data_IF_367322410040
#
_entry.id   IF_367322410040
#
_cell.length_a   1.000
_cell.length_b   1.000
_cell.length_c   1.000
_cell.angle_alpha   90.00
_cell.angle_beta   90.00
_cell.angle_gamma   90.00
#
_symmetry.space_group_name_H-M   'P 1'
#
loop_
_entity.id
_entity.type
_entity.pdbx_description
1 polymer ?
#
# COMPACT_ATOMS: atom_id res chain seq x y z
N UNK A 1 0.95 -67.98 -11.23
CA UNK A 1 0.62 -69.04 -11.23
C UNK A 1 -0.38 -69.06 -10.12
N UNK A 2 -1.81 -69.25 -10.04
CA UNK A 2 -2.55 -69.62 -11.39
C UNK A 2 -4.06 -68.52 -11.05
N UNK A 3 -4.54 -67.91 -12.14
CA UNK A 3 -5.70 -68.53 -13.14
C UNK A 3 -7.08 -68.62 -12.45
N UNK A 4 -8.05 -67.83 -13.18
CA UNK A 4 -9.26 -68.28 -13.51
C UNK A 4 -10.86 -68.06 -12.60
N UNK A 5 -11.20 -67.24 -12.63
CA UNK A 5 -12.45 -67.15 -13.66
C UNK A 5 -13.14 -67.77 -14.13
N UNK A 6 -14.93 -67.74 -13.36
CA UNK A 6 -16.30 -68.02 -14.19
C UNK A 6 -17.58 -66.99 -12.81
N UNK A 7 -18.28 -66.28 -14.12
CA UNK A 7 -18.97 -66.59 -15.28
C UNK A 7 -20.58 -67.45 -14.84
N UNK A 8 -21.65 -66.61 -15.20
CA UNK A 8 -23.07 -67.28 -15.13
C UNK A 8 -24.20 -66.45 -14.68
N UNK A 9 -24.92 -65.43 -15.36
CA UNK A 9 -25.40 -65.41 -16.67
C UNK A 9 -27.62 -66.11 -16.40
N UNK A 10 -28.17 -65.56 -16.64
CA UNK A 10 -29.65 -65.72 -16.89
C UNK A 10 -30.06 -64.28 -17.46
N UNK A 11 -30.71 -63.86 -18.75
CA UNK A 11 -30.96 -64.50 -20.10
C UNK A 11 -33.06 -64.37 -20.02
N UNK A 12 -33.80 -63.59 -20.35
CA UNK A 12 -34.33 -63.57 -21.33
C UNK A 12 -35.26 -62.57 -21.23
N UNK A 13 -36.24 -62.11 -22.30
CA UNK A 13 -36.41 -62.70 -23.69
C UNK A 13 -37.05 -61.79 -24.78
N UNK A 14 -36.71 -62.76 -25.95
CA UNK A 14 -37.15 -61.51 -27.04
C UNK A 14 -38.68 -61.97 -27.18
N UNK A 15 -38.93 -60.76 -28.44
CA UNK A 15 -39.21 -61.24 -29.00
C UNK A 15 -39.88 -60.04 -30.56
N UNK A 16 -39.71 -59.44 -31.39
CA UNK A 16 -40.53 -59.11 -33.13
C UNK A 16 -41.63 -60.17 -33.24
N UNK A 17 -43.04 -59.06 -33.58
CA UNK A 17 -43.62 -59.62 -34.87
C UNK A 17 -44.84 -58.30 -35.44
N UNK A 18 -44.64 -57.99 -36.49
CA UNK A 18 -45.14 -56.86 -37.49
C UNK A 18 -46.97 -57.25 -37.30
N UNK A 19 -47.74 -56.33 -37.35
CA UNK A 19 -48.52 -56.08 -38.98
C UNK A 19 -49.89 -55.76 -38.76
N UNK A 20 -50.03 -54.47 -39.64
CA UNK A 20 -51.37 -53.85 -40.57
C UNK A 20 -52.24 -53.36 -39.47
N UNK A 21 -52.52 -51.76 -40.34
CA UNK A 21 -53.42 -51.23 -40.79
C UNK A 21 -54.44 -50.87 -39.56
N UNK A 22 -54.52 -49.11 -39.82
CA UNK A 22 -55.66 -48.50 -40.04
C UNK A 22 -55.58 -46.75 -40.12
N UNK A 23 -55.74 -46.81 -41.19
CA UNK A 23 -55.89 -44.92 -41.44
C UNK A 23 -57.12 -44.08 -40.77
N UNK A 24 -56.79 -43.30 -40.03
CA UNK A 24 -57.27 -41.51 -39.89
C UNK A 24 -56.13 -40.78 -39.60
N UNK A 25 -56.54 -39.88 -41.22
CA UNK A 25 -55.54 -38.82 -41.39
C UNK A 25 -55.74 -37.61 -40.02
N UNK A 26 -54.68 -37.23 -39.45
CA UNK A 26 -54.45 -35.51 -38.68
C UNK A 26 -53.31 -35.40 -39.49
N UNK A 27 -53.35 -34.41 -40.35
CA UNK A 27 -52.55 -33.29 -40.41
C UNK A 27 -52.42 -32.34 -39.73
N UNK A 28 -51.17 -32.46 -38.79
CA UNK A 28 -50.08 -32.11 -37.29
C UNK A 28 -49.41 -30.93 -38.39
N UNK A 29 -50.00 -29.84 -38.55
CA UNK A 29 -48.80 -28.49 -39.06
C UNK A 29 -47.50 -28.84 -38.21
N UNK A 30 -46.42 -29.09 -38.15
CA UNK A 30 -44.83 -28.63 -38.06
C UNK A 30 -44.45 -27.40 -38.41
N UNK A 31 -45.09 -26.40 -37.51
CA UNK A 31 -44.43 -25.65 -37.59
C UNK A 31 -42.97 -25.50 -36.77
N UNK A 32 -41.80 -25.43 -37.48
CA UNK A 32 -40.43 -25.56 -37.02
C UNK A 32 -40.47 -23.70 -36.09
N UNK A 33 -40.25 -24.44 -35.04
CA UNK A 33 -40.56 -22.69 -34.29
C UNK A 33 -38.58 -22.74 -34.43
N UNK A 34 -37.88 -21.71 -35.10
CA UNK A 34 -36.81 -21.53 -34.71
C UNK A 34 -36.81 -21.06 -33.39
N UNK A 35 -36.35 -21.88 -32.96
CA UNK A 35 -35.85 -21.29 -31.24
C UNK A 35 -34.55 -20.37 -31.40
N UNK A 36 -34.66 -18.88 -31.87
CA UNK A 36 -33.71 -18.04 -31.40
C UNK A 36 -33.12 -18.11 -30.08
N UNK A 37 -32.06 -18.86 -29.67
CA UNK A 37 -31.50 -18.57 -28.80
C UNK A 37 -31.06 -17.10 -28.23
N UNK A 38 -31.70 -16.98 -27.39
CA UNK A 38 -31.82 -15.44 -26.89
C UNK A 38 -30.55 -15.43 -26.05
N UNK A 39 -30.02 -14.58 -26.65
CA UNK A 39 -28.19 -14.21 -26.44
C UNK A 39 -28.54 -13.46 -24.91
N UNK A 40 -28.67 -13.96 -23.61
CA UNK A 40 -28.37 -13.47 -22.09
C UNK A 40 -27.66 -12.14 -22.59
N UNK A 41 -28.12 -10.54 -22.19
CA UNK A 41 -27.35 -9.64 -22.25
C UNK A 41 -26.20 -9.85 -21.05
N UNK A 42 -25.00 -9.83 -21.55
CA UNK A 42 -23.64 -9.61 -21.04
C UNK A 42 -24.17 -8.68 -20.30
N UNK A 43 -23.99 -9.01 -18.71
CA UNK A 43 -23.91 -7.48 -18.04
C UNK A 43 -22.69 -7.07 -18.38
N UNK A 44 -22.98 -5.55 -18.97
CA UNK A 44 -20.98 -4.82 -18.65
C UNK A 44 -20.23 -5.40 -17.70
N UNK A 45 -19.31 -5.79 -17.23
CA UNK A 45 -18.62 -5.46 -16.80
C UNK A 45 -18.82 -4.27 -15.63
N UNK A 46 -18.53 -4.50 -14.39
CA UNK A 46 -18.57 -2.69 -13.54
C UNK A 46 -17.00 -2.55 -13.91
N UNK A 47 -17.25 -1.31 -14.63
CA UNK A 47 -16.43 -1.10 -15.09
C UNK A 47 -15.23 -0.60 -13.63
N UNK A 48 -14.14 -1.28 -14.23
CA UNK A 48 -12.78 -1.12 -12.86
C UNK A 48 -12.94 0.14 -12.48
N UNK A 49 -13.06 0.65 -11.18
CA UNK A 49 -12.87 1.79 -10.07
C UNK A 49 -11.90 2.11 -10.59
N UNK A 50 -12.26 3.49 -11.16
CA UNK A 50 -11.16 4.73 -11.26
C UNK A 50 -9.85 4.40 -10.80
N UNK A 51 -8.41 4.20 -10.68
CA UNK A 51 -7.41 3.77 -10.29
C UNK A 51 -7.34 4.94 -9.37
N UNK A 52 -6.46 5.15 -8.32
CA UNK A 52 -6.77 6.19 -7.57
C UNK A 52 -5.54 6.91 -8.03
N UNK A 53 -5.97 8.23 -7.87
CA UNK A 53 -4.93 9.21 -8.61
C UNK A 53 -3.71 9.11 -8.70
N UNK A 54 -2.70 8.84 -9.74
CA UNK A 54 -0.86 8.33 -9.72
C UNK A 54 -0.51 9.44 -8.88
N UNK A 55 0.37 9.05 -7.80
CA UNK A 55 1.68 9.75 -7.10
C UNK A 55 1.72 11.02 -7.29
N UNK A 56 1.19 11.75 -6.07
CA UNK A 56 1.39 12.99 -5.85
C UNK A 56 3.03 13.30 -5.52
N UNK A 57 3.79 13.92 -6.88
CA UNK A 57 5.59 14.05 -5.77
C UNK A 57 5.25 15.68 -4.88
N UNK A 58 5.73 15.37 -3.73
CA UNK A 58 6.16 16.26 -3.29
C UNK A 58 6.56 17.38 -4.35
N UNK A 59 6.38 19.04 -3.71
CA UNK A 59 7.04 20.65 -4.37
C UNK A 59 8.18 20.26 -3.35
N UNK A 60 8.23 21.85 -3.36
CA UNK A 60 9.03 22.19 -2.75
C UNK A 60 9.34 22.18 -1.26
N UNK A 61 10.81 21.48 -0.65
CA UNK A 61 10.66 21.41 0.76
C UNK A 61 11.65 22.27 1.52
N UNK A 62 11.55 22.74 3.01
CA UNK A 62 12.16 23.63 3.68
C UNK A 62 13.34 22.03 4.80
N UNK A 63 14.47 21.96 4.19
CA UNK A 63 15.89 21.56 4.54
C UNK A 63 16.27 22.80 6.00
N UNK A 64 16.21 21.96 7.04
CA UNK A 64 16.70 22.77 7.88
C UNK A 64 17.82 21.73 9.19
N UNK A 65 18.59 22.71 9.73
CA UNK A 65 19.30 22.21 10.72
C UNK A 65 20.83 20.93 10.30
N UNK A 66 21.68 20.79 11.52
CA UNK A 66 21.84 19.47 11.15
C UNK A 66 22.71 19.38 12.43
N UNK A 67 22.06 17.67 13.02
CA UNK A 67 22.06 17.38 14.16
C UNK A 67 23.41 16.28 14.57
N UNK A 68 24.32 16.43 15.47
CA UNK A 68 25.06 15.11 15.52
C UNK A 68 24.14 14.26 16.66
N UNK A 69 23.35 14.82 17.84
CA UNK A 69 22.80 13.74 18.61
C UNK A 69 21.35 14.04 18.03
N UNK A 70 20.62 12.52 18.18
CA UNK A 70 19.26 12.62 18.07
C UNK A 70 18.29 13.26 18.34
N UNK A 71 18.25 13.20 19.86
CA UNK A 71 17.53 13.60 20.78
C UNK A 71 17.38 15.41 20.42
N UNK A 72 18.39 16.37 20.01
CA UNK A 72 17.95 17.46 19.35
C UNK A 72 16.95 17.62 17.55
N UNK A 73 17.16 16.52 16.97
CA UNK A 73 16.80 16.48 15.84
C UNK A 73 15.26 16.37 16.40
N UNK A 74 15.15 14.96 17.45
CA UNK A 74 13.58 15.15 17.59
C UNK A 74 12.65 16.19 18.95
N UNK A 75 13.48 17.13 19.33
CA UNK A 75 12.85 17.93 20.12
C UNK A 75 12.68 19.45 18.84
N UNK A 76 13.80 19.52 18.19
CA UNK A 76 13.30 20.50 16.81
C UNK A 76 12.06 20.48 15.86
N UNK A 77 11.95 18.85 15.81
CA UNK A 77 11.16 18.64 15.26
C UNK A 77 9.74 18.45 15.48
N UNK A 78 9.23 18.88 17.12
CA UNK A 78 8.82 18.61 17.73
C UNK A 78 8.13 19.95 18.22
N UNK A 79 9.31 20.98 17.86
CA UNK A 79 8.46 22.65 18.11
C UNK A 79 8.16 22.87 17.31
N UNK A 80 8.73 22.24 15.78
CA UNK A 80 7.62 23.15 14.45
C UNK A 80 6.17 22.12 14.24
N UNK A 81 6.46 21.12 14.57
CA UNK A 81 4.82 20.19 15.03
C UNK A 81 3.88 20.76 15.86
N UNK A 82 4.50 21.51 16.92
CA UNK A 82 3.68 22.80 18.02
C UNK A 82 2.94 23.94 17.19
N UNK A 83 4.15 24.49 15.77
CA UNK A 83 3.87 25.32 15.09
C UNK A 83 2.69 25.07 13.88
N UNK A 84 2.26 23.60 13.75
CA UNK A 84 1.44 23.30 12.61
C UNK A 84 1.98 22.83 11.60
N UNK A 85 3.40 22.95 11.90
CA UNK A 85 4.45 22.29 10.12
C UNK A 85 4.65 20.87 10.68
N UNK A 86 4.14 20.61 9.49
CA UNK A 86 4.66 18.39 9.31
C UNK A 86 6.02 18.44 8.89
N UNK A 87 7.02 18.70 10.29
CA UNK A 87 8.18 18.47 9.79
C UNK A 87 8.54 17.08 10.27
N UNK A 88 9.49 16.42 9.51
CA UNK A 88 10.49 15.41 9.96
C UNK A 88 11.78 15.34 9.79
N UNK A 89 12.32 14.03 10.37
CA UNK A 89 13.72 14.03 10.71
C UNK A 89 14.41 12.66 10.00
N UNK A 90 15.13 12.96 9.34
CA UNK A 90 16.16 11.65 9.19
C UNK A 90 17.54 11.37 9.19
N UNK A 91 18.46 10.60 9.14
CA UNK A 91 20.17 10.55 9.27
C UNK A 91 20.34 10.32 7.64
N UNK A 92 21.33 11.25 7.57
CA UNK A 92 22.13 11.29 6.13
C UNK A 92 23.01 10.54 5.98
N UNK A 93 23.71 10.08 4.93
CA UNK A 93 24.94 9.33 4.66
C UNK A 93 26.23 9.87 5.52
N UNK A 94 26.44 11.13 5.92
CA UNK A 94 27.37 10.80 6.76
C UNK A 94 27.18 10.92 8.57
N UNK A 95 25.38 10.27 8.80
CA UNK A 95 25.29 9.81 10.07
C UNK A 95 24.99 11.02 10.98
N UNK A 96 24.50 11.95 10.00
CA UNK A 96 24.24 13.49 11.00
C UNK A 96 22.37 13.50 10.33
N UNK A 97 21.81 13.82 11.62
CA UNK A 97 20.43 14.40 11.96
C UNK A 97 20.00 15.76 11.28
N UNK A 98 18.45 15.41 10.19
CA UNK A 98 18.65 16.99 9.48
C UNK A 98 16.89 16.70 9.24
N UNK A 99 16.39 18.23 9.92
CA UNK A 99 14.78 18.01 9.63
C UNK A 99 14.37 18.45 8.10
N UNK A 100 13.48 18.10 7.52
CA UNK A 100 12.50 18.84 6.82
C UNK A 100 11.19 19.06 6.96
N UNK A 101 10.82 19.99 6.63
CA UNK A 101 8.92 20.22 6.14
C UNK A 101 8.66 21.05 5.52
N UNK A 102 7.38 20.76 5.21
CA UNK A 102 6.48 21.47 4.32
C UNK A 102 6.22 20.74 2.56
N UNK A 103 5.29 21.52 1.82
CA UNK A 103 5.03 20.86 0.72
C UNK A 103 4.57 21.88 -0.10
N UNK A 104 5.31 22.87 -0.47
CA UNK A 104 5.22 24.38 -1.05
C UNK A 104 5.52 24.12 -2.58
N UNK A 105 4.00 24.90 -2.97
CA UNK A 105 3.51 24.61 -4.56
C UNK A 105 5.34 25.61 -5.32
N UNK A 106 5.34 26.53 -4.57
CA UNK A 106 6.53 27.29 -5.31
C UNK A 106 7.85 27.43 -4.51
N UNK A 107 9.06 27.84 -4.83
CA UNK A 107 10.23 27.98 -4.01
C UNK A 107 9.90 29.64 -3.51
N UNK A 108 9.15 30.35 -3.94
CA UNK A 108 9.10 31.40 -3.75
C UNK A 108 7.81 31.59 -1.81
N UNK A 109 7.14 30.43 -2.33
CA UNK A 109 6.35 30.46 -1.24
C UNK A 109 7.16 29.59 -0.26
N UNK A 110 7.94 28.66 -0.58
CA UNK A 110 8.63 28.12 0.88
C UNK A 110 9.72 28.74 1.45
N UNK A 111 10.45 30.06 0.72
CA UNK A 111 11.12 30.86 1.10
C UNK A 111 10.98 31.90 1.67
N UNK A 112 9.17 32.52 1.62
CA UNK A 112 8.85 33.34 2.47
C UNK A 112 8.91 32.55 3.47
N UNK A 113 7.61 31.75 3.56
CA UNK A 113 7.80 30.85 4.85
C UNK A 113 9.04 30.65 5.56
N UNK A 114 10.52 30.07 5.16
CA UNK A 114 11.18 29.96 5.72
C UNK A 114 12.04 31.61 6.25
N UNK A 115 11.60 32.57 5.48
CA UNK A 115 11.86 34.24 6.03
C UNK A 115 11.28 34.64 7.11
N UNK A 116 9.93 34.07 7.47
CA UNK A 116 9.02 34.57 8.66
C UNK A 116 9.23 33.55 9.93
N UNK A 117 9.62 32.38 9.66
CA UNK A 117 10.06 31.47 10.93
C UNK A 117 11.62 32.10 11.27
N UNK A 118 12.53 32.23 10.23
CA UNK A 118 13.67 33.12 10.82
C UNK A 118 13.21 34.38 11.87
N UNK A 119 12.52 35.15 11.39
CA UNK A 119 12.18 36.63 11.84
C UNK A 119 11.59 36.22 13.25
N UNK A 120 11.07 35.07 13.05
CA UNK A 120 10.19 34.49 14.25
C UNK A 120 11.32 34.14 15.68
N UNK A 121 12.33 33.89 15.07
CA UNK A 121 13.28 32.87 15.90
C UNK A 121 13.14 31.71 16.41
N UNK A 122 12.24 30.94 15.08
CA UNK A 122 11.97 29.55 15.34
C UNK A 122 12.93 28.54 14.65
N UNK A 123 13.52 29.37 13.67
CA UNK A 123 14.47 28.92 12.95
C UNK A 123 15.85 29.47 12.62
N UNK A 124 17.04 29.33 12.36
CA UNK A 124 18.16 30.30 12.37
C UNK A 124 18.46 30.06 10.51
N UNK A 125 19.08 28.92 10.06
CA UNK A 125 19.47 28.59 8.96
C UNK A 125 18.46 27.65 8.14
N UNK A 126 18.19 27.93 7.18
CA UNK A 126 17.20 26.86 5.59
C UNK A 126 17.69 26.45 4.16
N UNK A 127 17.91 25.17 3.89
CA UNK A 127 17.74 25.08 2.57
C UNK A 127 15.91 24.69 1.86
N UNK A 128 16.20 25.34 0.42
CA UNK A 128 14.60 24.79 0.31
C UNK A 128 15.14 23.82 -0.59
N UNK A 129 14.89 22.99 -0.72
CA UNK A 129 15.03 21.61 -1.89
C UNK A 129 13.70 21.55 -2.50
N UNK A 130 14.39 21.53 -4.03
CA UNK A 130 13.47 21.43 -5.09
C UNK A 130 12.66 19.89 -5.16
N UNK A 131 11.66 19.74 -5.91
CA UNK A 131 11.25 18.73 -6.43
C UNK A 131 12.02 17.66 -7.29
N UNK A 132 13.00 18.47 -8.29
CA UNK A 132 13.46 17.92 -9.08
C UNK A 132 14.82 17.26 -8.27
N UNK A 133 15.29 17.78 -7.14
CA UNK A 133 17.00 17.47 -6.57
C UNK A 133 16.23 15.77 -5.87
N UNK A 134 15.51 15.36 -5.65
CA UNK A 134 14.75 14.07 -5.22
C UNK A 134 14.71 13.55 -6.87
N UNK A 135 16.40 13.25 -7.12
CA UNK A 135 16.71 12.78 -8.36
C UNK A 135 15.94 11.60 -9.02
N UNK A 136 15.20 11.65 -10.15
CA UNK A 136 14.28 10.54 -10.46
C UNK A 136 14.37 10.93 -12.02
N UNK A 137 15.38 10.20 -12.58
CA UNK A 137 15.75 10.26 -14.05
C UNK A 137 16.16 8.73 -14.83
N UNK A 138 14.78 8.50 -15.62
CA UNK A 138 14.98 7.87 -16.76
C UNK A 138 13.39 6.49 -16.84
N UNK A 139 12.51 6.62 -17.65
CA UNK A 139 12.00 6.01 -18.20
C UNK A 139 11.25 5.69 -16.99
N UNK A 140 9.57 5.48 -17.45
CA UNK A 140 8.24 5.06 -16.71
C UNK A 140 8.29 3.80 -15.70
N UNK A 141 9.42 2.80 -16.34
CA UNK A 141 9.37 1.25 -15.47
C UNK A 141 10.55 1.01 -14.19
N UNK A 142 11.61 1.82 -15.19
CA UNK A 142 12.83 1.29 -14.63
C UNK A 142 12.85 2.89 -13.30
N UNK A 143 12.27 3.76 -13.50
CA UNK A 143 11.76 4.43 -12.59
C UNK A 143 10.76 4.05 -11.40
N UNK A 144 9.51 3.43 -11.61
CA UNK A 144 9.16 2.60 -10.03
C UNK A 144 10.00 1.75 -9.66
N UNK A 145 10.74 0.41 -10.40
CA UNK A 145 11.68 0.28 -9.41
C UNK A 145 12.90 0.69 -8.84
N UNK A 146 13.37 1.67 -9.17
CA UNK A 146 14.48 2.29 -8.51
C UNK A 146 13.90 3.19 -7.03
N UNK A 147 12.41 3.68 -7.62
CA UNK A 147 11.62 4.32 -6.39
C UNK A 147 11.36 3.55 -5.38
N UNK A 148 10.88 2.18 -5.98
CA UNK A 148 10.96 1.09 -4.79
C UNK A 148 11.69 0.71 -3.99
N UNK A 149 13.48 0.33 -4.70
CA UNK A 149 14.31 0.43 -4.28
C UNK A 149 14.88 1.64 -3.49
N UNK A 150 14.79 2.94 -3.73
CA UNK A 150 14.77 4.10 -2.74
C UNK A 150 14.22 4.41 -1.69
N UNK A 151 12.95 3.45 -1.47
CA UNK A 151 11.76 3.68 -0.45
C UNK A 151 12.34 2.72 0.54
N UNK A 152 12.73 1.26 -0.17
CA UNK A 152 13.30 0.54 0.59
C UNK A 152 14.70 0.90 1.69
N UNK A 153 15.71 1.50 0.52
CA UNK A 153 16.92 1.60 1.36
C UNK A 153 16.97 3.08 2.10
N UNK A 154 15.28 4.18 1.93
CA UNK A 154 15.37 5.00 3.06
C UNK A 154 15.08 4.31 4.09
N UNK A 155 13.55 3.47 3.96
CA UNK A 155 13.26 2.89 5.63
C UNK A 155 14.29 2.12 6.50
N UNK A 156 15.71 1.40 5.65
CA UNK A 156 16.52 0.51 6.46
C UNK A 156 17.49 1.87 7.14
N UNK A 157 17.46 3.27 6.70
CA UNK A 157 18.39 3.98 7.09
C UNK A 157 17.75 4.26 8.78
N UNK A 158 16.73 4.44 8.69
CA UNK A 158 15.69 4.18 10.09
C UNK A 158 15.77 3.19 11.32
N UNK A 159 16.42 2.07 10.51
CA UNK A 159 16.78 0.66 11.81
C UNK A 159 17.48 1.13 12.89
N UNK A 160 17.14 0.52 13.91
CA UNK A 160 17.40 0.89 15.20
C UNK A 160 17.06 2.37 15.54
N UNK A 161 16.56 3.00 15.28
CA UNK A 161 16.36 4.85 15.31
C UNK A 161 14.83 4.35 16.77
N UNK A 162 14.96 5.17 17.71
CA UNK A 162 13.85 4.97 18.66
C UNK A 162 12.57 5.63 18.21
N UNK A 163 11.28 4.86 18.38
CA UNK A 163 9.83 5.37 18.21
C UNK A 163 9.84 7.04 18.74
N UNK A 164 10.11 7.71 17.70
CA UNK A 164 9.88 9.06 18.43
C UNK A 164 9.54 10.25 17.56
N UNK A 165 8.39 10.36 17.14
CA UNK A 165 7.56 11.24 16.21
C UNK A 165 6.32 12.33 16.60
N UNK A 166 6.11 13.32 16.51
CA UNK A 166 4.80 13.69 17.49
C UNK A 166 3.66 13.43 17.39
N UNK A 167 3.04 13.67 18.33
CA UNK A 167 1.39 13.14 19.00
C UNK A 167 1.41 11.83 20.20
N UNK A 168 0.97 12.56 21.46
CA UNK A 168 0.71 11.42 22.23
C UNK A 168 -0.32 9.71 22.29
N UNK A 169 -0.63 10.01 21.32
CA UNK A 169 -1.93 8.63 20.94
C UNK A 169 -1.13 7.15 20.06
N UNK A 170 -0.44 6.28 21.00
CA UNK A 170 -0.03 4.89 20.07
C UNK A 170 -1.64 4.45 19.42
N UNK A 171 -3.13 5.05 20.24
CA UNK A 171 -3.92 4.49 19.18
C UNK A 171 -4.49 4.91 18.05
N UNK A 172 -3.79 6.13 17.75
CA UNK A 172 -3.79 6.41 16.12
C UNK A 172 -3.11 6.04 14.71
N UNK A 173 -2.47 5.12 15.39
CA UNK A 173 -0.73 5.20 14.66
C UNK A 173 -0.21 6.42 14.15
N UNK A 174 0.30 7.39 14.66
CA UNK A 174 0.38 8.60 14.12
C UNK A 174 2.27 8.50 14.14
N UNK A 175 2.86 7.52 14.45
CA UNK A 175 4.32 7.31 14.96
C UNK A 175 4.78 5.95 14.50
N UNK A 176 3.64 5.19 13.63
CA UNK A 176 4.09 3.94 12.78
C UNK A 176 3.92 4.77 11.41
N UNK A 177 2.75 5.96 11.20
CA UNK A 177 2.27 6.34 9.88
C UNK A 177 3.66 7.35 9.78
N UNK A 178 3.75 8.38 10.90
CA UNK A 178 5.02 9.49 10.92
C UNK A 178 6.28 8.75 10.16
N UNK A 179 6.88 7.75 10.18
CA UNK A 179 7.72 7.02 9.80
C UNK A 179 7.60 6.35 8.39
N UNK A 180 6.45 6.28 8.14
CA UNK A 180 6.15 5.74 6.35
C UNK A 180 5.99 6.90 5.86
N UNK A 181 5.16 8.08 6.13
CA UNK A 181 5.66 9.19 5.41
C UNK A 181 6.79 9.97 5.19
N UNK A 182 7.55 10.05 6.51
CA UNK A 182 9.06 10.45 6.03
C UNK A 182 9.46 10.13 5.41
N UNK A 183 9.66 8.14 5.21
CA UNK A 183 10.20 7.90 4.28
C UNK A 183 9.43 7.96 2.60
N UNK A 184 8.51 8.07 2.95
CA UNK A 184 7.85 8.75 0.90
C UNK A 184 8.10 10.12 0.89
N UNK A 185 7.92 10.79 1.50
CA UNK A 185 8.06 12.32 1.09
C UNK A 185 10.22 12.85 1.56
N UNK A 186 11.20 11.75 1.89
CA UNK A 186 12.37 11.47 1.17
C UNK A 186 12.06 11.11 -0.25
N UNK A 187 11.63 10.27 -0.87
CA UNK A 187 11.50 9.65 -2.00
C UNK A 187 10.76 10.79 -2.68
N UNK A 188 10.23 11.96 -2.41
CA UNK A 188 9.31 13.16 -3.41
C UNK A 188 8.01 12.01 -3.47
N UNK A 189 7.74 11.63 -2.74
CA UNK A 189 6.04 10.90 -3.04
C UNK A 189 5.17 11.37 -1.54
N UNK A 190 4.33 12.77 -2.12
CA UNK A 190 2.91 12.79 -0.59
C UNK A 190 2.80 12.23 -0.07
N UNK A 191 2.31 11.66 1.12
CA UNK A 191 1.93 11.06 1.95
C UNK A 191 0.88 11.25 3.36
N UNK A 192 -0.39 10.95 3.15
CA UNK A 192 -1.55 11.60 4.77
C UNK A 192 -0.39 11.11 5.58
N UNK A 193 -0.61 11.91 6.64
CA UNK A 193 -0.03 11.82 8.23
C UNK A 193 -0.33 10.63 8.99
N UNK A 194 -1.58 10.51 8.88
CA UNK A 194 -2.37 9.54 9.71
C UNK A 194 -2.53 7.78 9.24
N UNK A 195 -2.24 6.82 9.47
CA UNK A 195 -2.09 5.16 9.17
C UNK A 195 -3.40 5.39 8.44
N UNK A 196 -4.64 5.97 9.04
CA UNK A 196 -6.11 5.73 8.64
C UNK A 196 -6.40 6.41 7.02
N UNK A 197 -6.05 7.31 6.86
CA UNK A 197 -5.64 8.18 5.55
C UNK A 197 -4.56 7.94 4.42
N UNK A 198 -3.21 6.82 5.02
CA UNK A 198 -2.76 6.21 4.19
C UNK A 198 -3.60 4.99 3.83
N UNK A 199 -4.36 4.05 4.45
CA UNK A 199 -5.03 2.84 3.87
C UNK A 199 -6.32 3.38 3.32
N UNK A 200 -7.16 4.13 3.09
CA UNK A 200 -7.68 4.97 2.25
C UNK A 200 -7.22 5.69 0.82
N UNK A 201 -6.32 6.56 0.82
CA UNK A 201 -5.84 6.94 -0.41
C UNK A 201 -4.63 5.76 -1.46
N UNK A 202 -4.32 4.69 -0.94
CA UNK A 202 -3.42 3.98 -1.51
C UNK A 202 -4.89 3.13 -2.38
N UNK A 203 -3.82 1.99 -3.22
CA UNK A 203 -4.96 1.16 -4.29
C UNK A 203 -4.45 0.19 -3.30
N UNK A 204 -5.71 -0.72 -3.24
CA UNK A 204 -6.05 -1.93 -2.46
C UNK A 204 -5.26 -2.95 -3.42
N UNK A 205 -4.50 -3.97 -2.87
CA UNK A 205 -3.50 -5.29 -3.41
C UNK A 205 -3.72 -6.35 -2.57
N UNK A 206 -3.45 -7.51 -3.21
CA UNK A 206 -3.76 -8.54 -2.41
C UNK A 206 -2.48 -8.96 -1.92
N UNK A 207 -2.21 -9.83 -0.73
CA UNK A 207 -0.74 -10.17 -0.14
C UNK A 207 -0.09 -10.90 -0.91
N UNK A 208 -0.35 -11.20 -2.28
CA UNK A 208 0.16 -12.23 -2.67
C UNK A 208 1.11 -11.35 -3.96
N UNK A 209 0.09 -10.04 -4.08
CA UNK A 209 0.68 -9.00 -5.07
C UNK A 209 1.88 -8.19 -4.48
N UNK A 210 2.17 -8.46 -2.93
CA UNK A 210 2.86 -7.53 -2.54
C UNK A 210 4.52 -7.70 -2.98
N UNK A 211 4.26 -5.80 -3.31
CA UNK A 211 6.05 -5.94 -4.01
C UNK A 211 6.84 -4.33 -2.87
N UNK A 212 7.75 -4.81 -2.70
CA UNK A 212 8.62 -3.80 -2.34
C UNK A 212 8.55 -2.51 -2.09
N UNK A 213 8.47 -1.78 -1.21
CA UNK A 213 7.39 0.01 -1.25
C UNK A 213 6.31 -0.07 -1.12
N UNK A 214 5.36 -1.36 -1.24
CA UNK A 214 4.00 -1.06 -0.88
C UNK A 214 4.11 -1.49 0.65
N UNK A 215 2.82 -0.68 1.26
CA UNK A 215 2.17 -0.15 2.61
C UNK A 215 1.41 -1.75 3.01
N UNK A 216 1.73 -2.25 4.19
CA UNK A 216 0.91 -2.97 5.08
C UNK A 216 0.15 -2.23 6.22
N UNK A 217 -1.06 -2.82 6.14
CA UNK A 217 -1.83 -2.25 7.20
C UNK A 217 -2.00 -3.40 8.30
N UNK A 218 -2.40 -3.14 9.81
CA UNK A 218 -2.86 -4.10 10.86
C UNK A 218 -3.95 -3.25 12.08
N UNK A 219 -4.80 -4.20 12.17
CA UNK A 219 -6.13 -4.28 13.46
C UNK A 219 -5.22 -3.76 14.90
N UNK A 220 -5.64 -3.45 15.84
CA UNK A 220 -5.97 -4.15 17.30
C UNK A 220 -6.00 -5.13 17.79
N UNK A 221 -7.56 -5.53 16.94
CA UNK A 221 -8.35 -6.52 17.13
C UNK A 221 -9.15 -7.07 16.19
N UNK A 222 -10.60 -7.67 16.58
CA UNK A 222 -11.32 -8.59 15.40
C UNK A 222 -12.29 -6.51 14.94
N UNK A 223 -11.75 -5.46 15.26
CA UNK A 223 -13.04 -4.59 15.09
C UNK A 223 -12.46 -3.79 13.71
N UNK A 224 -11.35 -4.24 12.68
CA UNK A 224 -11.07 -3.52 11.41
C UNK A 224 -10.95 -2.23 11.44
N UNK A 225 -10.73 -1.89 12.86
CA UNK A 225 -9.52 -0.71 12.79
C UNK A 225 -8.41 -0.49 12.64
N UNK A 226 -7.81 0.19 11.51
CA UNK A 226 -6.43 0.76 11.36
C UNK A 226 -5.76 0.87 12.68
N UNK A 227 -4.90 0.59 13.06
CA UNK A 227 -3.93 0.61 14.22
C UNK A 227 -2.65 0.57 13.65
N UNK A 228 -1.91 -0.18 12.99
CA UNK A 228 -0.45 -0.03 12.51
C UNK A 228 -0.33 -0.24 11.00
N UNK A 229 1.16 0.80 10.77
CA UNK A 229 1.30 0.53 9.30
C UNK A 229 2.68 0.18 9.16
N UNK A 230 3.05 -0.74 8.05
CA UNK A 230 4.56 -0.98 7.83
C UNK A 230 4.95 -0.78 6.40
N UNK A 231 6.22 -0.49 5.94
CA UNK A 231 6.53 -0.97 4.43
C UNK A 231 7.36 -1.98 4.69
N UNK A 232 6.60 -2.91 3.16
CA UNK A 232 7.04 -4.22 3.04
C UNK A 232 8.39 -3.86 1.66
N UNK A 233 9.06 -4.63 2.42
CA UNK A 233 11.20 -4.84 1.95
C UNK A 233 10.95 -6.21 1.67
N UNK A 234 10.07 -7.11 0.85
CA UNK A 234 10.31 -8.26 0.51
C UNK A 234 10.33 -9.60 1.38
N UNK A 235 10.06 -10.28 0.97
CA UNK A 235 10.16 -11.65 0.79
C UNK A 235 9.51 -11.99 2.50
N UNK A 236 8.43 -11.37 2.71
CA UNK A 236 7.63 -11.75 3.75
C UNK A 236 7.33 -10.62 4.77
N UNK A 237 8.90 -9.45 4.59
CA UNK A 237 9.27 -8.78 5.44
C UNK A 237 8.85 -7.74 5.87
N UNK A 238 8.37 -6.37 6.73
CA UNK A 238 8.69 -5.18 6.82
C UNK A 238 9.03 -4.40 7.71
N UNK A 239 9.34 -3.46 7.87
CA UNK A 239 9.70 -2.76 8.24
C UNK A 239 8.84 -1.39 9.02
N UNK A 240 9.15 -1.17 10.00
CA UNK A 240 7.77 -0.55 11.20
C UNK A 240 8.34 0.33 12.41
N UNK A 241 7.83 0.92 13.15
CA UNK A 241 7.99 2.09 14.08
C UNK A 241 6.89 1.30 15.24
N UNK A 242 7.32 0.29 16.30
CA UNK A 242 6.73 -0.65 16.63
C UNK A 242 5.81 -0.10 18.17
N UNK A 243 6.02 0.75 18.09
CA UNK A 243 5.49 1.36 19.79
C UNK A 243 6.38 2.00 20.37
N UNK A 244 6.08 2.94 21.40
CA UNK A 244 6.83 3.62 22.43
C UNK A 244 7.66 2.96 22.94
N UNK A 245 9.02 3.31 23.53
CA UNK A 245 9.66 2.63 24.21
C UNK A 245 11.01 1.66 23.53
N UNK A 246 10.45 1.18 21.95
CA UNK A 246 10.88 0.23 21.21
C UNK A 246 11.93 1.50 20.10
N UNK A 247 12.64 0.61 19.13
CA UNK A 247 13.33 0.91 18.04
C UNK A 247 12.56 0.44 16.78
N UNK A 248 12.52 1.43 15.72
CA UNK A 248 12.30 0.92 14.09
C UNK A 248 13.36 -0.45 13.91
N UNK A 249 12.22 -1.51 13.25
CA UNK A 249 12.87 -3.03 13.28
C UNK A 249 12.28 -3.40 12.35
N UNK A 250 12.35 -4.70 11.41
CA UNK A 250 12.21 -5.55 10.58
C UNK A 250 10.95 -6.39 11.01
N UNK A 251 10.15 -7.07 10.97
CA UNK A 251 9.25 -8.16 11.39
C UNK A 251 8.73 -9.29 10.02
N UNK A 252 8.42 -9.81 10.40
CA UNK A 252 7.76 -10.85 8.99
C UNK A 252 5.96 -10.78 9.48
N UNK A 253 5.74 -10.71 8.32
CA UNK A 253 3.75 -11.15 8.29
C UNK A 253 3.56 -12.37 8.92
N UNK A 254 4.37 -13.20 8.87
CA UNK A 254 4.26 -14.59 9.22
C UNK A 254 4.36 -14.86 11.15
N UNK A 255 4.77 -13.56 11.15
CA UNK A 255 4.62 -13.71 12.73
C UNK A 255 3.56 -13.72 13.65
N UNK A 256 3.36 -14.54 14.24
CA UNK A 256 1.82 -14.68 14.92
C UNK A 256 0.95 -13.85 15.15
N UNK A 257 1.87 -12.72 15.81
CA UNK A 257 1.13 -11.33 16.44
C UNK A 257 0.51 -10.61 15.17
N UNK A 258 1.44 -10.46 13.93
CA UNK A 258 0.93 -9.78 12.94
C UNK A 258 -0.07 -10.21 12.15
N UNK A 259 0.16 -11.71 11.68
CA UNK A 259 -0.14 -12.50 10.99
C UNK A 259 -2.17 -12.53 11.01
N UNK A 260 -2.29 -12.83 12.46
CA UNK A 260 -3.94 -12.51 13.15
C UNK A 260 -4.00 -11.22 13.04
N UNK A 261 -3.55 -9.84 12.58
CA UNK A 261 -3.76 -8.40 12.96
C UNK A 261 -3.64 -7.77 11.11
N UNK A 262 -3.34 -8.71 10.27
CA UNK A 262 -3.26 -8.06 8.93
C UNK A 262 -4.77 -8.14 8.57
N UNK A 263 -5.15 -6.53 7.75
CA UNK A 263 -6.22 -5.98 7.46
C UNK A 263 -5.85 -5.73 6.10
N UNK A 264 -4.68 -5.72 5.39
CA UNK A 264 -4.68 -5.34 4.01
C UNK A 264 -3.30 -4.78 3.68
N UNK A 265 -3.25 -4.58 1.98
CA UNK A 265 -2.29 -3.89 1.80
C UNK A 265 -2.50 -2.67 0.84
N UNK A 266 -1.47 -1.93 0.67
CA UNK A 266 -2.00 -0.65 0.01
C UNK A 266 -0.57 -0.10 -1.51
N UNK A 267 -1.20 -0.11 -2.26
CA UNK A 267 0.51 0.61 -3.53
C UNK A 267 0.13 1.77 -3.83
N UNK A 268 0.99 2.72 -4.13
CA UNK A 268 1.31 4.00 -4.20
C UNK A 268 2.21 4.28 -5.51
N UNK A 269 2.46 3.40 -6.06
CA UNK A 269 3.64 2.86 -7.04
C UNK A 269 3.06 2.08 -8.11
#
# INVERSE_FOLDING_TARGET
MVAVSKAGLFLNGRRCRSSLLRLAGIVATVLMVWGCGARMPVQPLPEPTPLPEAITPTDYTIQLGTFTQLDNAVRFTHSLEEQGLEAYYFRDAKGLFKVRFGDFSSREIAHSTAERLVREGIIEAYYIVSPDEVHVVRTRVRRTQVLRENIVNTAESFLGLPYRWGGSSVEQGFDCSGLVMAVYRLNGLKLPRSSKDQYRAGRRIDQEELVEGDLVFFTMSEDDKIFHVGIYVGEGKFIHAPGQGKTIRVNFLSDAYYAQRFLGARAYL
#
